data_IF_479111394482
#
_entry.id   IF_479111394482
#
_cell.length_a   1.000
_cell.length_b   1.000
_cell.length_c   1.000
_cell.angle_alpha   90.00
_cell.angle_beta   90.00
_cell.angle_gamma   90.00
#
_symmetry.space_group_name_H-M   'P 1'
#
loop_
_entity.id
_entity.type
_entity.pdbx_description
1 polymer ?
#
# COMPACT_ATOMS: atom_id res chain seq x y z
N UNK A 1 23.12 49.29 -3.64
CA UNK A 1 22.56 48.32 -5.06
C UNK A 1 20.71 48.28 -4.36
N UNK A 2 19.71 48.08 -5.52
CA UNK A 2 19.02 47.98 -5.23
C UNK A 2 18.95 46.64 -5.48
N UNK A 3 17.83 46.34 -4.06
CA UNK A 3 17.50 44.70 -3.81
C UNK A 3 16.56 44.11 -4.49
N UNK A 4 16.52 43.29 -5.36
CA UNK A 4 15.77 42.68 -6.78
C UNK A 4 14.85 42.00 -5.64
N UNK A 5 13.07 42.14 -5.91
CA UNK A 5 12.22 41.59 -5.24
C UNK A 5 11.24 40.60 -6.18
N UNK A 6 11.10 40.61 -7.39
CA UNK A 6 10.63 39.73 -8.48
C UNK A 6 11.04 39.31 -9.13
N UNK A 7 10.79 37.89 -9.78
CA UNK A 7 10.83 37.05 -10.71
C UNK A 7 11.46 38.20 -12.02
N UNK A 8 11.06 39.11 -12.28
CA UNK A 8 11.24 40.22 -13.66
C UNK A 8 12.35 40.59 -13.24
N UNK A 9 12.65 41.76 -12.26
CA UNK A 9 13.59 42.30 -11.72
C UNK A 9 14.95 41.33 -12.06
N UNK A 10 15.19 40.09 -11.51
CA UNK A 10 16.33 39.26 -11.48
C UNK A 10 16.70 38.63 -13.02
N UNK A 11 15.30 38.47 -14.23
CA UNK A 11 15.41 38.18 -15.26
C UNK A 11 16.25 39.56 -16.03
N UNK A 12 15.73 40.57 -15.94
CA UNK A 12 16.54 41.74 -16.31
C UNK A 12 17.36 41.96 -15.55
N UNK A 13 17.80 41.77 -14.67
CA UNK A 13 19.36 41.67 -14.29
C UNK A 13 20.27 40.85 -14.64
N UNK A 14 19.69 39.36 -15.18
CA UNK A 14 20.64 38.29 -15.43
C UNK A 14 21.02 38.16 -16.91
N UNK A 15 20.01 39.76 -17.42
CA UNK A 15 20.28 39.77 -18.76
C UNK A 15 19.30 39.29 -20.11
N UNK A 16 17.96 39.35 -19.32
CA UNK A 16 16.58 38.87 -19.92
C UNK A 16 16.35 37.61 -20.32
N UNK A 17 15.49 37.53 -20.89
CA UNK A 17 14.51 36.61 -21.02
C UNK A 17 15.78 35.25 -21.86
N UNK A 18 16.17 36.10 -23.11
CA UNK A 18 17.12 35.07 -23.76
C UNK A 18 18.13 34.86 -23.22
N UNK A 19 18.68 35.44 -22.19
CA UNK A 19 20.54 35.08 -21.29
C UNK A 19 19.67 34.20 -20.31
N UNK A 20 18.45 34.22 -19.35
CA UNK A 20 17.71 33.01 -18.31
C UNK A 20 17.56 32.08 -18.92
N UNK A 21 16.91 31.63 -20.23
CA UNK A 21 16.38 31.00 -20.82
C UNK A 21 17.71 29.78 -20.99
N UNK A 22 18.67 30.40 -21.65
CA UNK A 22 20.22 29.85 -22.05
C UNK A 22 20.62 28.73 -20.69
N UNK A 23 20.94 30.00 -19.64
CA UNK A 23 21.00 29.77 -17.95
C UNK A 23 20.25 28.31 -17.84
N UNK A 24 19.01 28.15 -18.43
CA UNK A 24 18.05 27.12 -17.67
C UNK A 24 18.20 25.95 -18.67
N UNK A 25 18.49 26.37 -19.36
CA UNK A 25 18.30 25.03 -20.53
C UNK A 25 16.44 25.08 -21.09
N UNK A 26 15.86 26.13 -21.73
CA UNK A 26 14.42 26.03 -20.99
C UNK A 26 14.11 26.93 -22.21
N UNK A 27 13.13 26.54 -22.89
CA UNK A 27 12.31 28.05 -24.10
C UNK A 27 12.28 29.30 -23.32
N UNK A 28 12.29 30.20 -24.23
CA UNK A 28 12.04 31.50 -23.84
C UNK A 28 10.48 32.26 -23.56
N UNK A 29 9.54 31.09 -24.09
CA UNK A 29 8.44 31.00 -23.59
C UNK A 29 7.94 30.54 -22.32
N UNK A 30 9.02 29.78 -21.23
CA UNK A 30 8.86 29.41 -20.13
C UNK A 30 9.59 30.66 -19.27
N UNK A 31 10.21 31.16 -19.95
CA UNK A 31 10.89 32.59 -19.22
C UNK A 31 10.03 33.52 -19.13
N UNK A 32 9.18 33.29 -19.80
CA UNK A 32 8.42 34.57 -20.07
C UNK A 32 6.93 34.47 -18.97
N UNK A 33 6.99 32.86 -19.16
CA UNK A 33 5.73 32.58 -17.94
C UNK A 33 6.13 33.04 -16.43
N UNK A 34 7.72 33.11 -15.83
CA UNK A 34 8.30 32.99 -14.89
C UNK A 34 7.97 34.64 -14.61
N UNK A 35 7.88 35.54 -15.60
CA UNK A 35 7.97 37.03 -14.88
C UNK A 35 6.53 37.19 -14.29
N UNK A 36 5.68 36.21 -14.65
CA UNK A 36 4.25 36.37 -14.13
C UNK A 36 4.44 35.68 -12.96
N UNK A 37 4.39 34.00 -13.14
CA UNK A 37 4.40 33.30 -12.09
C UNK A 37 5.32 33.14 -10.92
N UNK A 38 6.44 33.89 -10.99
CA UNK A 38 7.76 33.46 -10.15
C UNK A 38 8.39 32.21 -10.86
N UNK A 39 9.99 32.16 -10.51
CA UNK A 39 11.00 30.81 -10.92
C UNK A 39 10.07 29.70 -10.61
N UNK A 40 9.93 28.53 -11.07
CA UNK A 40 9.58 26.92 -10.35
C UNK A 40 11.16 26.92 -9.54
N UNK A 41 10.73 25.75 -8.56
CA UNK A 41 11.72 25.57 -7.47
C UNK A 41 12.99 24.91 -8.19
N UNK A 42 12.97 24.32 -9.21
CA UNK A 42 14.16 23.60 -9.83
C UNK A 42 15.21 24.57 -10.54
N UNK A 43 14.63 25.54 -10.48
CA UNK A 43 15.25 26.89 -11.08
C UNK A 43 16.12 27.44 -10.03
N UNK A 44 15.33 28.00 -9.11
CA UNK A 44 16.14 28.75 -7.56
C UNK A 44 17.75 28.38 -7.67
N UNK A 45 18.13 27.13 -7.20
CA UNK A 45 19.57 27.22 -7.22
C UNK A 45 20.34 28.01 -8.18
N UNK A 46 20.13 27.04 -9.61
CA UNK A 46 21.39 27.49 -10.34
C UNK A 46 20.85 29.47 -10.72
N UNK A 47 19.72 29.94 -10.33
CA UNK A 47 19.83 31.56 -10.73
C UNK A 47 20.29 32.69 -9.44
N UNK A 48 20.33 31.39 -8.45
CA UNK A 48 21.15 32.17 -7.08
C UNK A 48 22.40 32.14 -7.57
N UNK A 49 23.12 31.20 -8.05
CA UNK A 49 24.50 31.50 -8.11
C UNK A 49 24.71 32.02 -9.09
N UNK A 50 23.71 32.28 -9.92
CA UNK A 50 24.39 33.08 -10.91
C UNK A 50 23.86 34.42 -10.76
N UNK A 51 23.45 35.16 -9.85
CA UNK A 51 22.74 35.69 -8.90
C UNK A 51 23.93 36.55 -8.06
N UNK A 52 24.75 35.52 -7.66
CA UNK A 52 25.76 35.39 -6.72
C UNK A 52 27.04 35.91 -7.59
N UNK A 53 26.99 34.99 -8.35
CA UNK A 53 28.31 35.56 -9.92
C UNK A 53 28.45 36.96 -10.42
N UNK A 54 27.34 37.52 -9.95
CA UNK A 54 27.38 39.13 -10.76
C UNK A 54 26.92 39.94 -9.17
N UNK A 55 26.92 39.42 -8.28
CA UNK A 55 27.39 40.45 -6.99
C UNK A 55 25.70 41.24 -7.23
N UNK A 56 24.98 40.38 -7.22
CA UNK A 56 23.09 40.95 -7.14
C UNK A 56 22.44 40.50 -6.09
N UNK A 57 22.29 41.40 -5.13
CA UNK A 57 21.04 41.42 -3.94
C UNK A 57 19.78 40.67 -4.76
N UNK A 58 19.45 40.07 -4.15
CA UNK A 58 18.42 39.58 -4.19
C UNK A 58 17.33 39.00 -3.15
N UNK A 59 15.86 39.01 -3.27
CA UNK A 59 15.09 39.09 -1.65
C UNK A 59 14.83 37.30 -1.97
N UNK A 60 14.98 36.69 -0.65
CA UNK A 60 14.88 35.18 -0.57
C UNK A 60 13.32 34.81 -1.10
N UNK A 61 12.28 36.06 -0.91
CA UNK A 61 10.94 35.29 -1.28
C UNK A 61 10.61 35.34 -2.58
N UNK A 62 11.95 35.40 -3.93
CA UNK A 62 11.67 35.56 -5.28
C UNK A 62 12.36 34.06 -5.17
N UNK A 63 13.03 33.46 -4.64
CA UNK A 63 13.44 31.60 -4.88
C UNK A 63 12.92 31.28 -3.61
N UNK A 64 11.66 31.05 -3.20
CA UNK A 64 10.54 30.69 -2.57
C UNK A 64 11.05 30.89 -1.11
N UNK A 65 11.38 31.59 -0.95
CA UNK A 65 11.78 31.78 0.86
C UNK A 65 11.16 30.90 2.17
N UNK A 66 11.45 30.82 2.78
CA UNK A 66 11.03 29.99 4.10
C UNK A 66 9.33 30.84 4.18
N UNK A 67 8.47 30.40 4.19
CA UNK A 67 6.81 30.70 4.52
C UNK A 67 6.77 30.17 6.10
N UNK A 68 6.96 31.19 7.09
CA UNK A 68 6.71 31.29 8.42
C UNK A 68 5.84 29.88 8.52
N UNK A 69 5.95 28.84 9.06
CA UNK A 69 4.84 27.34 9.18
C UNK A 69 4.15 27.88 10.20
N UNK A 70 3.52 29.13 9.80
CA UNK A 70 2.07 29.62 11.02
C UNK A 70 0.66 29.30 10.77
N UNK A 71 0.41 28.13 9.58
CA UNK A 71 -0.55 27.85 9.01
C UNK A 71 -0.63 26.36 8.87
N UNK A 72 0.01 25.54 9.43
CA UNK A 72 -0.18 24.23 9.92
C UNK A 72 -0.69 23.85 10.25
N UNK A 73 -1.05 23.00 11.08
CA UNK A 73 -1.93 22.41 12.14
C UNK A 73 -0.92 21.78 12.67
N UNK A 74 -0.10 21.88 13.89
CA UNK A 74 0.66 21.35 14.59
C UNK A 74 0.79 19.60 14.31
N UNK A 75 1.38 19.08 13.56
CA UNK A 75 2.16 17.46 12.86
C UNK A 75 2.01 17.19 14.34
N UNK A 76 1.01 15.90 15.03
CA UNK A 76 1.32 15.12 16.11
C UNK A 76 2.90 14.67 15.91
N UNK A 77 3.91 14.90 16.64
CA UNK A 77 5.27 14.46 16.67
C UNK A 77 5.04 13.29 16.57
N UNK A 78 5.60 12.02 15.78
CA UNK A 78 5.45 10.39 16.16
C UNK A 78 5.90 10.00 17.41
N UNK A 79 5.28 8.90 18.16
CA UNK A 79 6.16 8.53 19.29
C UNK A 79 7.39 7.85 18.78
N UNK A 80 8.27 8.81 18.63
CA UNK A 80 10.01 8.40 18.84
C UNK A 80 10.09 7.81 20.18
N UNK A 81 10.59 6.18 20.36
CA UNK A 81 11.40 6.30 21.26
C UNK A 81 13.19 6.73 20.70
N UNK A 82 12.86 7.89 21.73
CA UNK A 82 14.78 8.18 21.85
C UNK A 82 15.22 7.25 21.96
N UNK A 83 16.51 7.19 21.32
CA UNK A 83 17.39 6.40 21.91
C UNK A 83 17.86 6.57 22.88
N UNK A 84 17.02 6.84 24.62
CA UNK A 84 17.62 7.07 25.52
C UNK A 84 18.06 5.31 26.13
N UNK A 85 19.62 5.81 26.01
CA UNK A 85 20.10 4.40 26.53
C UNK A 85 20.11 3.97 27.66
N UNK A 86 20.13 2.40 27.55
CA UNK A 86 20.86 1.88 28.86
C UNK A 86 21.23 3.11 29.71
N UNK A 87 21.12 3.07 31.09
CA UNK A 87 20.74 4.09 31.92
C UNK A 87 20.34 5.94 31.51
N UNK A 88 19.06 4.97 32.42
CA UNK A 88 18.67 6.39 33.52
C UNK A 88 17.52 5.91 34.59
N UNK A 89 17.68 5.91 35.80
CA UNK A 89 16.76 6.16 36.64
C UNK A 89 15.13 5.75 36.64
N UNK A 90 15.05 4.34 37.18
CA UNK A 90 14.11 3.95 37.79
C UNK A 90 12.84 5.26 38.15
N UNK A 91 12.05 5.71 37.61
CA UNK A 91 10.77 6.73 37.90
C UNK A 91 9.45 5.13 38.00
N UNK A 92 9.31 5.27 38.92
CA UNK A 92 8.36 4.50 39.08
C UNK A 92 6.74 5.40 38.79
N UNK A 93 6.37 5.59 37.58
CA UNK A 93 5.19 6.40 36.93
C UNK A 93 3.92 4.91 36.92
N UNK A 94 2.72 5.76 38.29
CA UNK A 94 2.18 4.44 38.43
C UNK A 94 0.98 4.34 37.34
N UNK A 95 0.93 2.75 37.14
CA UNK A 95 -0.46 2.31 37.01
C UNK A 95 -1.12 2.41 35.92
N UNK A 96 -0.82 3.03 34.64
CA UNK A 96 -1.22 3.06 33.60
C UNK A 96 -0.75 2.63 32.02
N UNK A 97 0.76 2.88 31.72
CA UNK A 97 1.59 2.95 31.00
C UNK A 97 1.88 1.71 30.38
N UNK A 98 1.26 0.24 31.02
CA UNK A 98 1.86 -1.08 30.67
C UNK A 98 1.37 -1.40 29.32
N UNK A 99 0.02 -1.04 28.43
CA UNK A 99 -0.55 -1.40 27.26
C UNK A 99 0.58 -1.53 26.05
N UNK A 100 1.41 -0.66 25.19
CA UNK A 100 1.88 -0.08 24.13
C UNK A 100 3.32 -0.69 24.52
N UNK A 101 3.85 0.02 25.59
CA UNK A 101 5.05 0.52 26.21
C UNK A 101 5.71 -1.03 26.43
N UNK A 102 4.91 -2.06 26.94
CA UNK A 102 5.43 -3.54 27.28
C UNK A 102 5.52 -4.26 26.08
N UNK A 103 4.66 -3.83 25.14
CA UNK A 103 4.68 -5.23 23.40
C UNK A 103 5.75 -5.18 23.07
N UNK A 104 6.99 -5.18 22.76
CA UNK A 104 7.77 -5.34 22.51
C UNK A 104 8.59 -6.09 23.51
N UNK A 105 8.74 -5.51 24.86
CA UNK A 105 9.49 -6.69 26.09
C UNK A 105 8.67 -8.18 25.81
N UNK A 106 7.20 -7.83 26.05
CA UNK A 106 6.60 -9.21 26.13
C UNK A 106 6.69 -9.94 24.93
N UNK A 107 6.93 -9.67 24.10
CA UNK A 107 6.84 -10.59 22.44
C UNK A 107 8.12 -10.83 22.49
N UNK A 108 9.62 -10.12 23.42
CA UNK A 108 10.82 -10.77 23.16
C UNK A 108 11.05 -11.73 24.41
N UNK A 109 10.16 -11.90 25.11
CA UNK A 109 10.37 -12.79 26.25
C UNK A 109 9.05 -14.18 25.43
N UNK A 110 8.37 -14.15 24.31
CA UNK A 110 7.47 -14.78 23.86
C UNK A 110 8.47 -15.92 22.78
N UNK A 111 10.16 -15.23 22.12
CA UNK A 111 11.11 -15.57 21.64
C UNK A 111 11.02 -14.85 20.24
N UNK A 112 10.56 -13.28 20.10
CA UNK A 112 10.33 -12.76 18.75
C UNK A 112 11.48 -11.96 18.50
N UNK A 113 12.30 -11.99 17.93
CA UNK A 113 14.15 -11.21 17.55
C UNK A 113 13.01 -9.81 17.36
N UNK A 114 13.43 -8.87 18.32
CA UNK A 114 13.34 -7.63 17.73
C UNK A 114 14.15 -6.95 15.89
N UNK A 115 13.57 -6.20 15.35
CA UNK A 115 14.04 -5.85 14.34
C UNK A 115 14.02 -4.52 13.76
N UNK A 116 15.05 -3.64 13.62
CA UNK A 116 14.79 -2.01 13.04
C UNK A 116 15.48 -1.66 11.96
N UNK A 117 14.79 -2.43 10.61
CA UNK A 117 15.00 -1.58 9.59
C UNK A 117 15.22 0.02 9.49
N UNK A 118 16.02 0.04 8.47
CA UNK A 118 16.38 1.52 8.01
C UNK A 118 14.87 2.34 7.69
N UNK A 119 14.80 3.36 7.56
CA UNK A 119 13.85 4.32 7.36
C UNK A 119 13.83 4.54 5.99
N UNK A 120 14.88 4.85 5.84
CA UNK A 120 15.42 5.07 3.90
C UNK A 120 15.78 3.51 3.53
N UNK A 121 14.84 3.30 2.11
CA UNK A 121 15.21 1.84 1.64
C UNK A 121 15.01 2.43 0.15
N UNK A 122 15.22 1.37 -0.81
CA UNK A 122 15.32 1.33 -2.32
C UNK A 122 13.92 1.05 -2.66
N UNK A 123 13.13 2.06 -3.43
CA UNK A 123 12.24 2.59 -3.70
C UNK A 123 11.37 1.14 -4.93
N UNK A 124 12.09 0.49 -5.63
CA UNK A 124 11.73 -0.91 -6.50
C UNK A 124 10.73 -1.77 -5.62
N UNK A 125 11.23 -2.52 -4.40
CA UNK A 125 10.53 -3.26 -3.83
C UNK A 125 9.11 -2.74 -3.18
N UNK A 126 8.60 -1.39 -2.97
CA UNK A 126 7.64 -1.18 -2.13
C UNK A 126 6.98 -0.88 -3.84
N UNK A 127 7.29 -0.23 -4.67
CA UNK A 127 6.65 0.36 -5.92
C UNK A 127 6.12 -1.20 -6.54
N UNK A 128 6.78 -2.65 -6.68
CA UNK A 128 6.67 -3.52 -7.44
C UNK A 128 5.47 -4.47 -6.47
N UNK A 129 5.55 -4.63 -5.59
CA UNK A 129 4.80 -5.41 -4.58
C UNK A 129 3.88 -4.60 -3.42
N UNK A 130 3.56 -3.14 -3.58
CA UNK A 130 2.75 -2.66 -2.66
C UNK A 130 1.19 -2.06 -3.42
N UNK A 131 1.22 -2.67 -4.56
CA UNK A 131 -0.27 -1.81 -5.82
C UNK A 131 -0.18 -0.71 -6.15
N UNK A 132 -0.85 -0.16 -7.10
CA UNK A 132 -1.03 0.75 -7.36
C UNK A 132 -1.90 1.86 -6.41
N UNK A 133 -2.40 1.49 -5.68
CA UNK A 133 -3.08 2.71 -4.50
C UNK A 133 -1.70 3.01 -3.68
N UNK A 134 -1.30 2.11 -2.91
CA UNK A 134 -0.09 2.22 -2.48
C UNK A 134 0.99 3.20 -3.16
N UNK A 135 1.35 2.76 -4.07
CA UNK A 135 2.04 3.52 -4.74
C UNK A 135 2.31 4.93 -5.33
N UNK A 136 0.91 5.13 -5.02
CA UNK A 136 0.42 6.99 -5.24
C UNK A 136 0.57 7.62 -3.83
N UNK A 137 1.00 6.64 -2.19
CA UNK A 137 1.31 7.45 -1.15
C UNK A 137 2.80 6.99 -0.94
N UNK A 138 3.67 7.00 -1.77
CA UNK A 138 5.00 6.61 -0.77
C UNK A 138 5.76 7.97 -1.28
N UNK A 139 6.11 8.31 -0.21
CA UNK A 139 7.46 9.31 -0.60
C UNK A 139 8.79 9.02 -0.77
N UNK A 140 8.59 9.10 -2.13
CA UNK A 140 10.22 8.95 -3.23
C UNK A 140 10.72 10.42 -3.28
N UNK A 141 12.11 9.68 -3.69
CA UNK A 141 13.20 10.54 -3.62
C UNK A 141 14.13 10.17 -4.92
N UNK A 142 15.20 10.94 -5.29
CA UNK A 142 16.36 10.14 -5.81
C UNK A 142 17.45 11.04 -5.15
N UNK A 143 18.92 10.20 -4.83
CA UNK A 143 19.87 10.48 -3.95
C UNK A 143 20.61 10.96 -5.37
N UNK A 144 21.72 11.56 -4.69
CA UNK A 144 22.85 12.59 -5.33
C UNK A 144 23.53 11.60 -6.52
N UNK A 145 23.39 10.09 -6.09
CA UNK A 145 24.30 9.42 -6.83
C UNK A 145 22.84 8.75 -8.37
N UNK A 146 21.69 8.92 -8.48
CA UNK A 146 20.72 8.78 -8.80
C UNK A 146 19.96 7.34 -8.80
N UNK A 147 20.31 7.45 -7.19
CA UNK A 147 18.98 5.90 -7.15
C UNK A 147 18.13 6.55 -6.81
N UNK A 148 17.01 5.83 -7.37
CA UNK A 148 15.58 5.87 -6.53
C UNK A 148 15.13 5.23 -5.00
N UNK A 149 14.66 6.07 -4.26
CA UNK A 149 14.72 5.86 -2.65
C UNK A 149 13.18 6.12 -2.39
N UNK A 150 12.80 5.61 -1.11
CA UNK A 150 11.57 6.36 -0.34
C UNK A 150 11.82 6.15 0.85
N UNK A 151 11.05 6.80 1.56
CA UNK A 151 10.53 6.45 3.56
C UNK A 151 9.88 5.85 2.89
N UNK A 152 9.81 4.51 4.11
CA UNK A 152 9.40 2.97 4.32
C UNK A 152 7.90 3.23 4.60
N UNK A 153 6.78 3.03 3.76
CA UNK A 153 5.69 2.99 4.19
C UNK A 153 4.88 1.93 4.86
N UNK A 154 5.93 0.63 5.41
CA UNK A 154 5.35 -0.01 6.27
C UNK A 154 6.90 -0.81 6.92
N UNK A 155 6.38 -1.70 7.82
CA UNK A 155 7.93 -2.40 8.57
C UNK A 155 7.85 -3.66 8.03
N UNK A 156 7.09 -4.28 7.37
CA UNK A 156 7.04 -5.61 6.69
C UNK A 156 7.96 -6.46 5.52
N UNK A 157 7.83 -4.79 4.49
CA UNK A 157 8.86 -5.06 3.53
C UNK A 157 10.47 -5.09 4.00
N UNK A 158 10.56 -4.20 5.31
CA UNK A 158 12.14 -4.17 5.16
C UNK A 158 12.43 -5.10 6.21
N UNK A 159 11.43 -5.84 6.49
CA UNK A 159 11.97 -7.31 7.96
C UNK A 159 12.02 -8.12 6.66
N UNK A 160 11.45 -8.62 5.86
CA UNK A 160 11.54 -9.50 4.67
C UNK A 160 12.63 -9.28 4.01
N UNK A 161 13.26 -8.31 3.55
CA UNK A 161 14.35 -7.62 2.49
C UNK A 161 15.76 -8.36 4.02
N UNK A 162 15.56 -7.67 5.24
CA UNK A 162 16.59 -7.51 6.21
C UNK A 162 16.88 -9.41 6.65
N UNK A 163 15.56 -9.87 6.44
CA UNK A 163 15.39 -11.52 6.55
C UNK A 163 16.50 -12.13 5.44
N UNK A 164 16.10 -12.03 4.28
CA UNK A 164 16.74 -12.03 3.10
C UNK A 164 18.43 -12.19 3.41
N UNK A 165 18.88 -10.69 3.38
CA UNK A 165 20.08 -10.52 3.77
C UNK A 165 20.73 -11.35 4.78
N UNK A 166 20.36 -11.42 5.98
CA UNK A 166 21.02 -12.57 6.42
C UNK A 166 21.13 -13.77 6.26
N UNK A 167 20.46 -14.36 4.92
CA UNK A 167 20.52 -15.56 4.43
C UNK A 167 20.12 -16.94 5.60
N UNK A 168 19.25 -16.55 6.39
CA UNK A 168 18.92 -17.62 7.43
C UNK A 168 17.76 -18.07 6.76
N UNK A 169 17.98 -19.89 7.73
CA UNK A 169 17.24 -20.91 7.27
C UNK A 169 15.99 -21.26 8.51
N UNK A 170 15.25 -21.75 8.06
CA UNK A 170 13.99 -22.54 8.76
C UNK A 170 13.10 -21.65 9.37
N UNK A 171 12.46 -21.27 10.11
CA UNK A 171 10.84 -20.43 10.69
C UNK A 171 11.48 -19.71 11.96
N UNK A 172 11.46 -18.52 11.66
CA UNK A 172 11.93 -17.12 12.46
C UNK A 172 10.92 -15.98 12.34
N UNK A 173 10.85 -15.99 14.22
CA UNK A 173 10.26 -14.75 14.85
C UNK A 173 10.94 -13.66 15.00
N UNK A 174 10.00 -12.36 14.61
CA UNK A 174 10.39 -10.78 14.23
C UNK A 174 9.59 -9.82 15.11
N UNK A 175 9.78 -8.72 15.96
CA UNK A 175 8.81 -8.09 16.26
C UNK A 175 9.83 -6.73 16.15
N UNK A 176 8.69 -5.87 15.96
CA UNK A 176 9.51 -4.42 15.76
C UNK A 176 8.13 -3.39 16.08
N UNK A 177 9.10 -2.00 16.41
CA UNK A 177 8.25 -1.02 16.87
C UNK A 177 9.28 -0.05 15.91
N UNK A 178 8.28 0.83 15.07
CA UNK A 178 9.00 1.72 14.13
C UNK A 178 8.01 2.66 13.29
N UNK A 179 8.98 3.95 13.07
CA UNK A 179 8.35 5.14 12.17
C UNK A 179 7.62 4.38 10.54
N UNK A 180 6.54 4.47 9.91
CA UNK A 180 6.31 4.43 8.62
C UNK A 180 5.37 5.72 8.08
N UNK A 181 5.66 6.17 7.10
CA UNK A 181 5.61 7.11 6.01
C UNK A 181 4.59 6.58 5.20
N UNK A 182 3.44 7.95 5.00
CA UNK A 182 2.32 7.28 3.83
C UNK A 182 1.99 8.80 3.61
N UNK A 183 1.88 9.19 2.16
CA UNK A 183 1.16 10.49 1.54
C UNK A 183 -0.22 10.35 2.04
N UNK A 184 -0.92 11.32 2.50
CA UNK A 184 -2.06 11.64 2.60
C UNK A 184 -3.02 12.53 1.94
N UNK A 185 -4.08 12.48 1.12
CA UNK A 185 -4.86 13.64 0.76
C UNK A 185 -5.30 14.60 1.80
N UNK A 186 -4.97 15.79 1.63
CA UNK A 186 -4.87 17.14 2.26
C UNK A 186 -6.28 16.93 2.83
N UNK A 187 -6.50 17.26 3.84
CA UNK A 187 -8.21 17.36 5.00
C UNK A 187 -8.78 16.09 5.00
N UNK A 188 -8.21 14.78 5.21
CA UNK A 188 -8.35 13.63 5.67
C UNK A 188 -7.87 13.48 6.99
N UNK A 189 -7.41 14.07 7.61
CA UNK A 189 -6.92 13.61 9.57
C UNK A 189 -6.16 12.65 9.39
N UNK A 190 -6.01 12.18 8.15
CA UNK A 190 -4.69 10.63 8.52
C UNK A 190 -3.48 11.20 8.50
N UNK A 191 -2.45 10.72 9.84
CA UNK A 191 -1.13 10.82 9.82
C UNK A 191 -0.60 10.14 8.59
N UNK A 192 0.46 11.25 7.86
CA UNK A 192 1.36 11.20 7.07
C UNK A 192 2.78 10.70 7.72
N UNK A 193 2.87 10.22 8.91
CA UNK A 193 4.02 9.75 9.81
C UNK A 193 3.67 9.18 11.10
N UNK A 194 3.61 7.74 11.28
CA UNK A 194 2.97 7.04 12.21
C UNK A 194 4.24 6.10 12.64
N UNK A 195 3.42 5.29 13.62
CA UNK A 195 4.10 4.20 14.28
C UNK A 195 3.66 2.81 14.39
N UNK A 196 4.53 1.44 13.91
CA UNK A 196 3.70 0.18 13.71
C UNK A 196 4.61 -0.51 14.50
N UNK A 197 3.47 -1.14 15.23
CA UNK A 197 3.90 -2.25 16.15
C UNK A 197 3.12 -3.62 15.89
N UNK A 198 4.79 -4.07 14.87
CA UNK A 198 4.15 -5.76 14.19
C UNK A 198 5.29 -6.73 14.63
N UNK A 199 4.96 -7.70 14.18
CA UNK A 199 5.47 -9.49 14.08
C UNK A 199 4.97 -9.69 12.92
N UNK A 200 6.30 -10.52 12.46
CA UNK A 200 6.50 -11.48 11.31
C UNK A 200 6.55 -12.81 11.78
N UNK A 201 6.46 -13.87 10.77
CA UNK A 201 6.84 -15.14 11.07
C UNK A 201 7.09 -15.25 10.06
N UNK A 202 8.14 -15.71 9.74
CA UNK A 202 8.89 -16.08 7.90
C UNK A 202 9.75 -17.45 8.12
N UNK A 203 9.13 -17.79 6.95
CA UNK A 203 10.09 -19.47 6.45
C UNK A 203 9.90 -20.71 6.83
N UNK A 204 7.95 -20.51 7.54
CA UNK A 204 7.47 -21.78 8.10
C UNK A 204 7.60 -23.23 6.91
N UNK A 205 7.75 -24.46 6.91
CA UNK A 205 7.21 -25.38 6.55
C UNK A 205 6.43 -25.54 5.70
N UNK A 206 6.94 -25.45 4.34
CA UNK A 206 5.60 -25.68 3.34
C UNK A 206 4.95 -26.91 3.12
N UNK A 207 4.87 -28.47 3.96
CA UNK A 207 4.05 -29.36 3.78
C UNK A 207 3.39 -29.37 5.05
N UNK A 208 2.98 -28.51 6.17
CA UNK A 208 1.70 -28.42 6.76
C UNK A 208 0.42 -27.30 7.05
N UNK A 209 -0.70 -27.98 6.04
CA UNK A 209 -1.85 -26.94 6.20
C UNK A 209 -1.75 -26.53 7.90
N UNK A 210 -1.75 -27.33 8.66
CA UNK A 210 -2.03 -27.30 10.35
C UNK A 210 -0.42 -26.10 11.45
N UNK A 211 0.63 -26.16 10.62
CA UNK A 211 1.52 -25.59 11.07
C UNK A 211 0.94 -23.86 10.66
N UNK A 212 0.82 -23.57 9.05
CA UNK A 212 0.33 -22.60 8.62
C UNK A 212 -0.84 -21.72 9.45
N UNK A 213 -1.72 -22.75 10.01
CA UNK A 213 -2.88 -21.90 10.10
C UNK A 213 -2.66 -21.75 12.09
N UNK A 214 -1.49 -22.87 12.82
CA UNK A 214 -1.05 -22.15 13.57
C UNK A 214 -0.15 -20.93 13.56
N UNK A 215 0.98 -20.41 12.75
CA UNK A 215 1.14 -19.29 12.53
C UNK A 215 0.28 -17.95 12.01
N UNK A 216 -0.82 -18.18 11.86
CA UNK A 216 -2.08 -17.66 11.46
C UNK A 216 -2.81 -17.23 12.66
N UNK A 217 -2.73 -18.09 13.53
CA UNK A 217 -3.84 -17.88 14.87
C UNK A 217 -2.53 -17.38 16.28
N UNK A 218 -1.42 -17.47 16.16
CA UNK A 218 -0.03 -16.94 16.67
C UNK A 218 -0.14 -15.17 16.78
N UNK A 219 0.02 -14.93 15.22
CA UNK A 219 0.01 -13.46 15.12
C UNK A 219 -1.49 -12.78 15.52
N UNK A 220 -2.45 -13.54 15.08
CA UNK A 220 -3.69 -13.14 15.39
C UNK A 220 -3.60 -12.68 16.81
N UNK A 221 -3.50 -13.91 17.83
CA UNK A 221 -3.71 -14.33 18.84
C UNK A 221 -2.49 -12.69 19.73
N UNK A 222 -1.57 -12.65 19.52
CA UNK A 222 -0.44 -11.72 20.18
C UNK A 222 -1.53 -9.88 19.61
N UNK A 223 -1.99 -9.69 18.28
CA UNK A 223 -2.62 -8.88 18.16
C UNK A 223 -3.44 -8.49 18.83
N UNK A 224 -4.56 -9.22 18.63
CA UNK A 224 -6.00 -9.21 19.74
C UNK A 224 -5.30 -8.78 21.39
N UNK A 225 -4.23 -9.80 22.09
CA UNK A 225 -3.68 -9.88 22.94
C UNK A 225 -3.99 -7.91 23.50
N UNK A 226 -2.35 -8.07 22.65
CA UNK A 226 -2.22 -6.21 22.90
C UNK A 226 -3.49 -5.03 23.01
N UNK A 227 -4.03 -5.25 22.02
CA UNK A 227 -5.68 -4.58 21.80
C UNK A 227 -6.50 -4.53 23.22
N UNK A 228 -6.77 -6.04 23.57
CA UNK A 228 -7.17 -6.27 25.06
C UNK A 228 -6.69 -5.50 25.83
N UNK A 229 -5.44 -5.61 26.15
CA UNK A 229 -4.80 -5.37 27.17
C UNK A 229 -4.31 -4.05 27.37
N UNK A 230 -4.59 -2.98 25.90
CA UNK A 230 -4.63 -1.65 26.28
C UNK A 230 -6.41 -1.24 26.69
N UNK A 231 -7.37 -2.16 26.69
CA UNK A 231 -8.62 -1.85 27.14
C UNK A 231 -9.52 -1.29 26.23
N UNK A 232 -8.98 -1.54 24.87
CA UNK A 232 -9.96 -1.27 23.88
C UNK A 232 -10.96 -2.49 23.60
N UNK A 233 -12.20 -2.30 23.56
CA UNK A 233 -13.37 -3.31 23.75
C UNK A 233 -14.31 -2.88 22.62
N UNK A 234 -14.37 -1.91 22.09
CA UNK A 234 -15.35 -1.30 20.76
C UNK A 234 -14.85 -1.79 19.44
N UNK A 235 -14.71 -2.89 19.15
CA UNK A 235 -13.81 -2.97 17.38
C UNK A 235 -14.68 -4.07 17.39
N UNK A 236 -14.35 -4.68 15.93
CA UNK A 236 -14.80 -5.54 14.74
C UNK A 236 -13.18 -6.06 14.17
N UNK A 237 -13.64 -7.58 13.94
CA UNK A 237 -12.48 -7.83 13.22
C UNK A 237 -12.92 -8.31 11.97
N UNK A 238 -12.17 -7.79 10.96
CA UNK A 238 -12.91 -7.99 9.08
C UNK A 238 -11.72 -8.68 8.77
N UNK A 239 -12.21 -10.20 8.42
CA UNK A 239 -11.02 -11.10 7.66
C UNK A 239 -11.56 -11.65 6.31
N UNK A 240 -11.15 -12.34 5.57
CA UNK A 240 -11.43 -12.75 4.31
C UNK A 240 -10.25 -13.88 3.94
N UNK A 241 -10.12 -14.69 3.07
CA UNK A 241 -9.11 -15.32 2.13
C UNK A 241 -9.02 -14.88 0.73
N UNK A 242 -7.76 -14.90 0.36
CA UNK A 242 -7.84 -14.57 -1.08
C UNK A 242 -7.95 -15.71 -2.11
N UNK A 243 -7.70 -17.13 -1.67
CA UNK A 243 -7.73 -18.05 -2.08
C UNK A 243 -9.15 -18.46 -2.88
N UNK A 244 -9.74 -18.09 -1.23
CA UNK A 244 -10.84 -18.66 -1.34
C UNK A 244 -12.48 -18.01 -1.95
N UNK A 245 -11.91 -16.75 -2.50
CA UNK A 245 -13.15 -16.24 -3.30
C UNK A 245 -12.77 -16.49 -4.74
N UNK A 246 -11.59 -16.76 -5.34
CA UNK A 246 -11.00 -17.42 -6.48
C UNK A 246 -11.23 -18.92 -7.04
N UNK A 247 -11.40 -19.29 -5.92
CA UNK A 247 -11.60 -20.95 -6.03
C UNK A 247 -13.22 -21.21 -6.15
N UNK A 248 -13.94 -20.15 -5.47
CA UNK A 248 -15.34 -20.59 -5.90
C UNK A 248 -15.88 -19.73 -7.23
N UNK A 249 -14.81 -19.37 -8.01
CA UNK A 249 -15.51 -18.81 -9.31
C UNK A 249 -15.95 -20.25 -9.64
N UNK A 250 -15.12 -21.04 -9.86
CA UNK A 250 -15.65 -22.13 -11.06
C UNK A 250 -17.02 -22.86 -10.33
N UNK A 251 -17.95 -22.26 -8.99
CA UNK A 251 -18.71 -22.94 -8.52
C UNK A 251 -20.40 -22.32 -9.32
N UNK A 252 -19.61 -20.86 -9.97
CA UNK A 252 -20.63 -20.07 -10.92
C UNK A 252 -20.62 -20.25 -12.46
N UNK A 253 -21.86 -19.61 -13.17
CA UNK A 253 -22.09 -20.79 -14.79
C UNK A 253 -21.21 -19.59 -15.59
N UNK A 254 -20.25 -18.94 -15.16
CA UNK A 254 -18.80 -17.99 -16.56
C UNK A 254 -18.63 -18.58 -17.31
N UNK A 255 -18.40 -18.20 -18.50
CA UNK A 255 -17.49 -18.45 -19.55
C UNK A 255 -16.36 -19.09 -19.15
N UNK A 256 -15.80 -19.68 -19.62
CA UNK A 256 -14.14 -20.16 -19.23
C UNK A 256 -13.08 -19.07 -19.41
N UNK A 257 -13.35 -18.28 -20.79
CA UNK A 257 -12.76 -17.41 -20.59
C UNK A 257 -12.94 -15.86 -19.57
N UNK A 258 -13.72 -15.81 -19.11
CA UNK A 258 -14.15 -15.35 -17.97
C UNK A 258 -13.86 -15.53 -16.92
N UNK A 259 -13.61 -16.78 -16.60
CA UNK A 259 -13.82 -17.74 -15.07
C UNK A 259 -11.69 -17.24 -14.96
N UNK A 260 -10.91 -17.37 -16.35
CA UNK A 260 -9.58 -16.97 -16.04
C UNK A 260 -9.26 -15.87 -15.75
N UNK A 261 -10.19 -15.32 -16.61
CA UNK A 261 -9.79 -13.47 -16.29
C UNK A 261 -10.02 -12.95 -15.11
N UNK A 262 -11.20 -13.38 -14.52
CA UNK A 262 -11.62 -13.13 -13.22
C UNK A 262 -11.28 -13.43 -11.90
N UNK A 263 -10.86 -14.90 -12.09
CA UNK A 263 -9.69 -15.31 -11.11
C UNK A 263 -8.48 -14.81 -10.73
N UNK A 264 -7.92 -14.00 -12.27
CA UNK A 264 -6.89 -13.36 -12.37
C UNK A 264 -6.67 -12.13 -11.61
N UNK A 265 -7.53 -11.33 -11.85
CA UNK A 265 -8.31 -9.80 -11.63
C UNK A 265 -8.60 -9.60 -10.15
N UNK A 266 -9.10 -11.28 -9.39
CA UNK A 266 -9.19 -11.56 -8.40
C UNK A 266 -8.13 -11.47 -7.32
N UNK A 267 -6.89 -12.22 -8.05
CA UNK A 267 -5.64 -12.24 -7.83
C UNK A 267 -4.64 -11.31 -7.77
N UNK A 268 -5.00 -10.05 -8.39
CA UNK A 268 -4.53 -9.31 -8.31
C UNK A 268 -4.86 -7.81 -7.79
N UNK A 269 -6.03 -8.20 -6.80
CA UNK A 269 -6.79 -7.43 -5.68
C UNK A 269 -7.72 -6.41 -6.14
N UNK A 270 -8.27 -6.93 -7.52
CA UNK A 270 -9.45 -6.11 -8.05
C UNK A 270 -10.55 -6.32 -7.30
N UNK A 271 -11.68 -4.81 -6.94
CA UNK A 271 -12.72 -5.09 -6.47
C UNK A 271 -13.81 -6.04 -7.48
N UNK A 272 -14.85 -6.95 -7.05
CA UNK A 272 -15.60 -7.06 -7.35
C UNK A 272 -16.60 -6.02 -7.92
N UNK A 273 -16.78 -4.83 -7.33
CA UNK A 273 -17.61 -4.03 -7.83
C UNK A 273 -16.36 -3.04 -9.51
N UNK A 274 -15.29 -2.65 -9.35
CA UNK A 274 -14.14 -2.30 -10.25
C UNK A 274 -14.73 -3.43 -11.63
N UNK A 275 -14.84 -4.40 -11.39
CA UNK A 275 -15.04 -5.57 -12.37
C UNK A 275 -16.37 -5.67 -12.73
N UNK A 276 -16.93 -5.70 -12.22
CA UNK A 276 -18.45 -5.10 -12.51
C UNK A 276 -18.92 -3.68 -13.64
N UNK A 277 -17.98 -2.64 -12.88
CA UNK A 277 -18.15 -1.43 -13.48
C UNK A 277 -17.26 -1.50 -14.96
N UNK A 278 -16.19 -2.25 -15.09
CA UNK A 278 -15.29 -2.61 -15.93
C UNK A 278 -16.19 -3.24 -17.04
N UNK A 279 -16.72 -4.29 -16.91
CA UNK A 279 -17.46 -5.38 -17.78
C UNK A 279 -19.30 -4.31 -17.89
N UNK A 280 -19.59 -3.65 -17.11
CA UNK A 280 -20.80 -3.03 -17.62
C UNK A 280 -20.13 -1.84 -18.64
N UNK A 281 -19.30 -1.52 -18.76
CA UNK A 281 -18.89 -0.25 -19.84
C UNK A 281 -18.69 -1.14 -20.60
N UNK A 282 -17.73 -2.10 -20.92
CA UNK A 282 -17.40 -3.29 -22.10
C UNK A 282 -18.86 -3.51 -22.58
N UNK A 283 -20.05 -3.84 -21.86
CA UNK A 283 -21.26 -4.26 -22.35
C UNK A 283 -22.23 -2.83 -23.04
N UNK A 284 -21.72 -1.59 -22.30
CA UNK A 284 -22.64 -0.65 -22.99
C UNK A 284 -22.18 -0.12 -24.66
N UNK A 285 -20.97 -0.62 -24.50
CA UNK A 285 -19.91 -0.21 -25.95
C UNK A 285 -20.48 -1.25 -26.71
N UNK A 286 -21.65 -1.69 -27.17
CA UNK A 286 -21.99 -2.78 -28.51
C UNK A 286 -21.83 -2.33 -29.49
N UNK A 287 -21.17 -1.38 -29.76
CA UNK A 287 -21.15 -0.74 -30.99
C UNK A 287 -20.13 -1.43 -31.97
N UNK A 288 -20.91 -2.24 -33.01
CA UNK A 288 -20.15 -2.88 -33.58
C UNK A 288 -19.24 -2.13 -34.53
N UNK A 289 -17.70 -2.09 -34.37
CA UNK A 289 -16.79 -1.26 -35.05
C UNK A 289 -17.51 -1.16 -36.39
N UNK A 290 -17.46 0.10 -37.18
CA UNK A 290 -17.63 0.37 -38.83
C UNK A 290 -17.04 -0.96 -39.31
N UNK A 291 -17.84 -1.31 -39.97
CA UNK A 291 -17.64 -2.85 -40.42
C UNK A 291 -15.99 -3.04 -41.00
N UNK A 292 -15.70 -3.88 -40.23
CA UNK A 292 -13.71 -3.97 -40.66
C UNK A 292 -13.89 -4.08 -42.52
N UNK A 293 -13.42 -3.16 -43.35
CA UNK A 293 -12.71 -3.66 -44.62
C UNK A 293 -12.36 -4.91 -44.11
N UNK A 294 -13.12 -6.06 -44.79
CA UNK A 294 -12.44 -7.16 -45.27
C UNK A 294 -11.54 -6.73 -45.77
N UNK A 295 -10.16 -6.53 -45.13
CA UNK A 295 -8.79 -6.28 -45.56
C UNK A 295 -8.23 -7.86 -45.32
N UNK A 296 -8.08 -8.37 -46.64
CA UNK A 296 -7.69 -9.64 -47.09
C UNK A 296 -6.58 -9.53 -46.29
N UNK A 297 -6.23 -9.70 -44.56
CA UNK A 297 -5.14 -10.67 -43.95
C UNK A 297 -4.69 -11.65 -44.52
N UNK A 298 -5.19 -12.71 -45.32
CA UNK A 298 -4.38 -13.52 -46.20
C UNK A 298 -3.01 -13.38 -46.95
N UNK A 299 -3.09 -11.96 -47.10
CA UNK A 299 -2.53 -11.68 -48.30
C UNK A 299 -0.96 -11.18 -47.48
N UNK A 300 -1.26 -10.77 -46.33
CA UNK A 300 -0.26 -9.77 -45.55
C UNK A 300 0.66 -10.96 -44.57
N UNK A 301 1.99 -11.32 -44.68
CA UNK A 301 3.06 -12.05 -44.12
C UNK A 301 3.69 -11.69 -42.76
N UNK A 302 2.99 -10.43 -42.36
CA UNK A 302 3.28 -9.92 -41.32
C UNK A 302 3.00 -8.79 -40.68
N UNK A 303 2.21 -8.21 -39.54
CA UNK A 303 2.05 -7.23 -39.37
C UNK A 303 2.72 -6.83 -37.68
N UNK A 304 3.55 -6.04 -37.86
CA UNK A 304 4.02 -5.45 -36.38
C UNK A 304 4.30 -6.41 -35.80
N UNK A 305 5.24 -7.68 -36.66
CA UNK A 305 5.69 -8.88 -35.94
C UNK A 305 4.95 -10.17 -35.32
N UNK A 306 3.63 -9.85 -35.79
CA UNK A 306 2.43 -11.17 -35.97
C UNK A 306 1.86 -11.51 -37.19
N UNK A 307 1.47 -12.81 -37.60
CA UNK A 307 1.10 -12.86 -38.95
C UNK A 307 -0.74 -12.44 -38.78
N UNK A 308 -1.18 -12.11 -39.81
CA UNK A 308 -2.67 -11.75 -40.22
C UNK A 308 -3.64 -12.79 -39.26
N UNK A 309 -3.40 -14.36 -39.45
CA UNK A 309 -3.92 -15.39 -39.07
C UNK A 309 -3.86 -15.21 -37.69
N UNK A 310 -2.94 -14.98 -36.41
CA UNK A 310 -2.77 -14.60 -35.59
C UNK A 310 -3.70 -13.28 -34.93
N UNK A 311 -3.37 -12.47 -35.92
CA UNK A 311 -4.24 -11.22 -35.48
C UNK A 311 -5.93 -11.17 -35.60
N UNK A 312 -6.36 -12.14 -36.63
CA UNK A 312 -7.39 -12.87 -37.00
C UNK A 312 -8.03 -13.54 -35.58
N UNK A 313 -7.24 -14.47 -35.20
CA UNK A 313 -7.74 -15.31 -34.05
C UNK A 313 -8.08 -14.75 -32.65
N UNK A 314 -7.25 -13.56 -32.01
CA UNK A 314 -7.24 -13.09 -31.37
C UNK A 314 -8.56 -11.71 -31.61
N UNK A 315 -9.00 -11.42 -32.77
CA UNK A 315 -10.19 -10.35 -33.28
C UNK A 315 -11.06 -11.39 -32.88
N UNK A 316 -10.98 -12.76 -33.67
CA UNK A 316 -12.66 -13.79 -33.31
C UNK A 316 -13.01 -13.99 -31.75
N UNK A 317 -11.26 -14.05 -30.91
CA UNK A 317 -11.53 -14.42 -29.30
C UNK A 317 -12.16 -13.10 -28.79
N UNK A 318 -12.04 -11.67 -29.08
CA UNK A 318 -12.39 -11.08 -28.54
C UNK A 318 -14.16 -10.53 -28.55
N UNK A 319 -14.10 -10.64 -29.81
CA UNK A 319 -15.79 -10.44 -30.46
C UNK A 319 -16.80 -12.11 -29.77
N UNK A 320 -15.80 -12.68 -29.77
CA UNK A 320 -16.82 -14.41 -28.76
C UNK A 320 -16.83 -13.67 -27.28
N UNK A 321 -16.00 -13.39 -26.56
CA UNK A 321 -15.86 -12.18 -25.02
C UNK A 321 -17.09 -11.47 -25.23
N UNK A 322 -17.17 -10.99 -26.17
CA UNK A 322 -18.28 -9.85 -26.44
C UNK A 322 -19.72 -10.26 -26.13
N UNK A 323 -19.77 -11.52 -26.71
CA UNK A 323 -20.88 -12.31 -27.09
C UNK A 323 -21.60 -12.56 -25.56
N UNK A 324 -20.42 -12.85 -24.65
CA UNK A 324 -21.03 -13.32 -23.54
C UNK A 324 -21.12 -12.80 -22.20
N UNK A 325 -20.64 -11.42 -23.05
CA UNK A 325 -20.79 -10.19 -21.47
C UNK A 325 -21.75 -10.27 -20.55
N UNK A 326 -22.97 -10.19 -21.17
CA UNK A 326 -24.12 -9.76 -20.87
C UNK A 326 -24.15 -11.03 -20.02
N UNK A 327 -24.78 -12.56 -19.86
CA UNK A 327 -24.30 -13.73 -19.16
C UNK A 327 -23.66 -13.30 -18.16
N UNK A 328 -22.20 -12.97 -18.34
CA UNK A 328 -21.40 -13.30 -17.26
C UNK A 328 -21.25 -12.15 -16.67
N UNK A 329 -21.89 -11.03 -16.81
CA UNK A 329 -22.31 -9.93 -15.97
C UNK A 329 -23.51 -10.07 -14.94
N UNK A 330 -24.44 -10.90 -15.20
CA UNK A 330 -25.56 -11.73 -14.55
C UNK A 330 -24.94 -12.91 -13.48
N UNK A 331 -24.32 -13.69 -14.10
CA UNK A 331 -23.67 -14.63 -13.15
C UNK A 331 -23.36 -13.60 -11.88
N UNK A 332 -22.30 -12.26 -12.40
CA UNK A 332 -21.67 -12.02 -11.69
C UNK A 332 -22.18 -11.29 -10.50
N UNK A 333 -23.59 -10.47 -11.11
CA UNK A 333 -24.26 -10.25 -10.07
C UNK A 333 -25.13 -10.83 -8.84
N UNK A 334 -25.27 -12.40 -9.41
CA UNK A 334 -25.11 -13.50 -8.29
C UNK A 334 -24.43 -13.71 -7.63
N UNK A 335 -23.36 -14.09 -8.11
CA UNK A 335 -21.59 -13.94 -7.18
C UNK A 335 -21.82 -13.17 -5.86
N UNK A 336 -21.86 -11.89 -6.56
CA UNK A 336 -21.96 -10.91 -5.11
C UNK A 336 -22.93 -10.93 -4.27
N UNK A 337 -24.42 -11.25 -4.76
CA UNK A 337 -25.56 -11.35 -3.61
C UNK A 337 -25.71 -12.68 -3.09
N UNK A 338 -24.52 -13.34 -3.63
CA UNK A 338 -24.51 -14.81 -2.20
C UNK A 338 -23.36 -14.67 -2.12
N UNK A 339 -22.72 -13.97 -2.20
CA UNK A 339 -21.35 -13.40 -1.32
C UNK A 339 -21.82 -12.14 0.04
N UNK A 340 -22.35 -11.00 -0.34
CA UNK A 340 -23.44 -10.49 0.94
C UNK A 340 -23.69 -10.98 1.92
N UNK A 341 -25.03 -11.71 1.11
CA UNK A 341 -25.73 -13.11 2.62
C UNK A 341 -24.53 -13.77 3.46
N UNK A 342 -23.60 -13.86 3.02
CA UNK A 342 -22.38 -14.78 3.66
C UNK A 342 -21.84 -13.96 4.59
N UNK A 343 -21.72 -12.56 4.10
CA UNK A 343 -21.21 -11.44 5.76
C UNK A 343 -22.47 -10.85 6.35
N UNK A 344 -23.18 -11.38 5.91
CA UNK A 344 -24.68 -11.01 6.32
C UNK A 344 -25.13 -12.49 7.98
N UNK A 345 -24.72 -13.74 7.25
CA UNK A 345 -25.21 -14.74 8.13
C UNK A 345 -23.94 -15.01 9.31
N UNK A 346 -24.15 -15.49 10.43
CA UNK A 346 -22.86 -15.95 10.99
C UNK A 346 -22.60 -17.38 10.83
N UNK A 347 -23.71 -18.15 9.79
CA UNK A 347 -24.43 -19.54 10.07
C UNK A 347 -22.57 -20.25 8.96
N UNK A 348 -21.85 -20.61 9.76
CA UNK A 348 -20.79 -21.56 9.33
C UNK A 348 -19.53 -20.64 8.78
N UNK A 349 -18.62 -20.23 9.37
CA UNK A 349 -17.84 -19.36 8.79
C UNK A 349 -16.54 -20.44 8.05
N UNK A 350 -16.37 -20.17 6.56
CA UNK A 350 -15.07 -21.48 6.28
C UNK A 350 -13.91 -22.06 7.38
N UNK A 351 -13.57 -22.93 6.65
CA UNK A 351 -12.44 -23.53 7.57
C UNK A 351 -11.48 -23.08 7.52
N UNK A 352 -11.06 -21.74 6.31
CA UNK A 352 -9.70 -20.81 6.44
C UNK A 352 -10.01 -19.99 7.48
N UNK A 353 -10.93 -19.29 8.26
CA UNK A 353 -11.07 -18.49 9.15
C UNK A 353 -11.00 -19.33 10.57
N UNK A 354 -10.73 -20.79 11.05
CA UNK A 354 -10.61 -20.98 12.23
C UNK A 354 -9.58 -20.63 13.12
N UNK A 355 -8.26 -20.19 12.25
CA UNK A 355 -7.20 -19.50 13.09
C UNK A 355 -7.76 -18.10 13.80
N UNK A 356 -8.42 -17.37 13.22
CA UNK A 356 -8.88 -15.64 13.78
C UNK A 356 -9.80 -16.56 15.16
N UNK A 357 -11.07 -17.13 14.54
CA UNK A 357 -12.45 -17.07 15.04
C UNK A 357 -12.16 -18.09 16.66
N UNK A 358 -10.97 -19.24 16.79
CA UNK A 358 -10.62 -19.90 17.61
C UNK A 358 -10.21 -19.03 18.67
N UNK A 359 -9.01 -18.11 18.69
CA UNK A 359 -8.52 -17.02 19.49
C UNK A 359 -9.17 -16.08 19.90
N UNK A 360 -9.79 -15.58 18.88
CA UNK A 360 -10.84 -14.56 19.53
C UNK A 360 -12.18 -15.07 20.28
N UNK A 361 -12.37 -16.33 20.34
CA UNK A 361 -13.68 -16.31 21.08
C UNK A 361 -13.02 -16.78 22.96
N UNK A 362 -11.61 -17.75 22.33
CA UNK A 362 -10.66 -17.92 23.84
C UNK A 362 -10.72 -16.59 24.24
N UNK A 363 -10.53 -15.83 24.15
CA UNK A 363 -10.29 -13.97 24.51
C UNK A 363 -11.55 -13.53 24.85
N UNK A 364 -12.72 -14.14 24.69
CA UNK A 364 -14.05 -13.81 25.08
C UNK A 364 -14.54 -12.33 24.60
N UNK A 365 -14.56 -12.46 22.63
CA UNK A 365 -14.41 -11.68 21.75
C UNK A 365 -16.07 -12.49 21.86
N UNK A 366 -17.16 -11.30 21.21
CA UNK A 366 -18.66 -11.65 21.00
C UNK A 366 -18.54 -12.05 19.71
N UNK A 367 -19.14 -13.26 18.83
CA UNK A 367 -19.66 -13.68 17.81
C UNK A 367 -20.11 -12.00 16.76
N UNK A 368 -20.79 -11.29 17.13
CA UNK A 368 -21.06 -9.80 16.06
C UNK A 368 -20.01 -9.06 16.09
N UNK A 369 -18.80 -9.53 16.53
CA UNK A 369 -17.53 -8.74 16.38
C UNK A 369 -16.56 -9.59 15.02
N UNK A 370 -16.87 -10.33 14.86
CA UNK A 370 -16.46 -11.40 13.73
C UNK A 370 -16.75 -11.13 12.30
N UNK A 371 -16.27 -10.55 11.61
CA UNK A 371 -17.20 -9.66 10.43
C UNK A 371 -16.48 -10.72 9.18
N UNK A 372 -16.96 -11.89 8.41
CA UNK A 372 -16.67 -12.02 7.37
C UNK A 372 -16.86 -11.30 6.34
N UNK A 373 -15.89 -10.54 5.23
CA UNK A 373 -15.95 -9.71 4.50
C UNK A 373 -15.44 -10.05 2.78
N UNK A 374 -16.10 -11.38 2.50
CA UNK A 374 -15.64 -12.03 1.12
C UNK A 374 -14.93 -10.94 -0.03
N UNK A 375 -16.15 -10.00 -0.17
CA UNK A 375 -15.83 -8.27 -1.11
C UNK A 375 -14.64 -7.68 -0.86
N UNK A 376 -14.13 -7.91 0.48
CA UNK A 376 -13.47 -6.33 0.93
C UNK A 376 -12.21 -6.99 0.10
N UNK A 377 -11.88 -6.28 -0.89
CA UNK A 377 -10.50 -5.96 -1.49
C UNK A 377 -9.32 -5.57 -0.59
N UNK A 378 -8.31 -5.78 -0.76
CA UNK A 378 -7.15 -5.59 0.37
C UNK A 378 -6.50 -4.29 -0.24
N UNK A 379 -6.03 -3.65 1.05
CA UNK A 379 -5.23 -2.45 0.61
C UNK A 379 -3.69 -2.30 0.33
N UNK A 380 -3.23 -4.03 0.40
CA UNK A 380 -1.84 -4.55 -0.10
C UNK A 380 -1.60 -5.62 -0.93
N UNK A 381 -1.36 -5.24 -2.25
CA UNK A 381 -1.20 -6.53 -2.74
C UNK A 381 -0.24 -7.69 -2.62
N UNK A 382 0.46 -7.95 -1.51
CA UNK A 382 1.18 -9.06 -1.52
C UNK A 382 0.70 -9.75 -0.75
N UNK A 383 -0.48 -9.80 -0.31
CA UNK A 383 -1.42 -10.85 0.30
C UNK A 383 -1.36 -12.04 -0.54
N UNK A 384 -1.32 -13.13 -0.20
CA UNK A 384 -1.69 -14.22 -0.42
C UNK A 384 -2.66 -15.51 -0.08
N UNK A 385 -3.29 -15.53 0.78
CA UNK A 385 -4.04 -16.29 1.80
C UNK A 385 -4.85 -15.28 2.73
N UNK A 386 -4.92 -15.34 3.67
CA UNK A 386 -6.06 -15.14 5.40
C UNK A 386 -5.40 -13.31 5.51
N UNK A 387 -6.11 -12.78 5.39
CA UNK A 387 -6.01 -11.58 5.87
C UNK A 387 -7.17 -11.63 7.12
N UNK A 388 -6.53 -10.06 7.78
CA UNK A 388 -7.61 -9.23 8.39
C UNK A 388 -6.79 -7.78 8.91
N UNK A 389 -8.60 -7.35 9.33
CA UNK A 389 -8.12 -5.88 9.90
C UNK A 389 -9.08 -6.12 11.15
N UNK A 390 -9.24 -5.10 11.87
CA UNK A 390 -9.38 -4.58 13.37
C UNK A 390 -9.61 -3.52 13.05
N UNK A 391 -10.96 -3.15 13.52
CA UNK A 391 -11.56 -1.66 13.08
C UNK A 391 -12.67 -1.20 14.32
N UNK A 392 -12.14 0.25 14.64
CA UNK A 392 -12.96 0.46 15.86
C UNK A 392 -13.93 1.41 14.74
N UNK A 393 -15.21 1.38 15.00
CA UNK A 393 -15.82 2.35 14.12
C UNK A 393 -15.77 3.59 14.33
N UNK A 394 -15.91 4.05 15.99
CA UNK A 394 -15.73 5.40 16.49
C UNK A 394 -14.37 5.86 15.91
N UNK A 395 -13.68 5.89 15.27
CA UNK A 395 -12.86 6.32 14.25
C UNK A 395 -12.89 6.62 13.40
N UNK A 396 -13.84 6.24 12.61
CA UNK A 396 -14.63 6.75 11.65
C UNK A 396 -13.44 6.62 10.37
N UNK A 397 -12.50 7.44 9.68
CA UNK A 397 -11.91 6.85 8.74
C UNK A 397 -10.61 6.42 9.24
N UNK A 398 -10.52 6.45 10.31
CA UNK A 398 -8.98 5.90 10.83
C UNK A 398 -9.34 4.74 11.51
N UNK A 399 -10.45 4.35 11.67
CA UNK A 399 -11.16 3.04 12.37
C UNK A 399 -10.46 1.77 12.18
N UNK A 400 -9.28 1.57 11.18
CA UNK A 400 -8.44 0.88 11.24
C UNK A 400 -7.02 0.26 12.10
N UNK A 401 -7.10 -0.08 13.26
CA UNK A 401 -6.13 0.12 14.18
C UNK A 401 -4.83 -0.99 14.01
N UNK A 402 -5.46 -2.21 13.82
CA UNK A 402 -4.52 -3.42 13.15
C UNK A 402 -4.57 -3.97 12.33
N UNK A 403 -3.99 -4.71 11.56
CA UNK A 403 -3.74 -5.26 9.78
C UNK A 403 -3.04 -6.05 9.97
N UNK A 404 -3.28 -7.76 9.27
CA UNK A 404 -2.34 -8.27 9.06
C UNK A 404 -2.96 -9.46 7.81
N UNK A 405 -2.12 -10.36 7.81
CA UNK A 405 -2.55 -11.30 6.69
C UNK A 405 -1.03 -12.22 6.26
N UNK A 406 -1.45 -13.33 5.53
CA UNK A 406 -0.42 -14.09 4.89
C UNK A 406 0.32 -13.62 3.78
N UNK A 407 1.58 -13.79 3.55
CA UNK A 407 2.39 -13.17 2.21
C UNK A 407 3.29 -14.24 1.54
N UNK A 408 3.20 -15.60 1.00
CA UNK A 408 4.10 -16.45 0.97
C UNK A 408 4.40 -16.13 -0.22
N UNK A 409 4.35 -15.46 -1.32
CA UNK A 409 4.88 -15.24 -2.28
C UNK A 409 5.82 -13.89 -2.46
N UNK A 410 5.76 -13.19 -1.57
CA UNK A 410 6.29 -11.86 -0.93
C UNK A 410 8.17 -11.88 -0.66
N UNK A 411 8.62 -12.86 -0.30
CA UNK A 411 10.27 -12.82 -0.21
C UNK A 411 10.85 -13.55 -1.74
N UNK A 412 9.83 -14.19 -1.99
CA UNK A 412 10.77 -14.97 -3.86
C UNK A 412 10.53 -13.51 -4.53
N UNK A 413 9.38 -13.06 -4.49
CA UNK A 413 9.45 -11.56 -5.08
C UNK A 413 10.58 -10.96 -5.08
N UNK A 414 10.82 -10.50 -3.55
CA UNK A 414 12.28 -9.46 -3.33
C UNK A 414 13.56 -10.34 -3.58
N UNK A 415 13.38 -11.53 -4.26
CA UNK A 415 15.17 -12.23 -4.70
C UNK A 415 15.17 -13.32 -3.60
N UNK A 416 14.43 -14.21 -2.76
CA UNK A 416 14.59 -15.15 -2.70
C UNK A 416 14.42 -16.20 -3.75
N UNK A 417 15.25 -17.25 -3.79
CA UNK A 417 15.20 -18.43 -4.38
C UNK A 417 14.12 -19.43 -5.20
N UNK A 418 13.75 -19.77 -3.64
CA UNK A 418 12.34 -19.86 -3.56
C UNK A 418 10.96 -19.31 -2.81
N UNK A 419 9.85 -19.60 -2.86
CA UNK A 419 9.09 -19.06 -2.30
C UNK A 419 9.31 -19.55 -0.88
N UNK A 420 9.32 -18.53 -0.02
CA UNK A 420 9.17 -18.47 1.50
C UNK A 420 8.10 -18.04 2.24
N UNK A 421 7.08 -19.12 2.59
CA UNK A 421 6.23 -18.86 3.60
C UNK A 421 6.38 -17.78 4.58
N UNK A 422 4.89 -16.79 4.71
CA UNK A 422 5.34 -15.90 6.18
C UNK A 422 3.70 -15.08 5.95
N UNK A 423 3.85 -14.97 7.53
CA UNK A 423 2.43 -14.18 8.47
C UNK A 423 3.02 -13.07 8.67
N UNK A 424 2.40 -12.05 9.33
CA UNK A 424 2.37 -11.06 10.25
C UNK A 424 1.16 -10.09 9.98
N UNK A 425 1.67 -9.45 11.27
CA UNK A 425 0.67 -8.14 11.19
C UNK A 425 0.86 -6.88 12.05
N UNK A 426 0.26 -6.01 12.15
CA UNK A 426 0.99 -4.71 12.60
C UNK A 426 -0.51 -3.84 13.24
N UNK A 427 -0.47 -3.30 14.23
CA UNK A 427 -0.80 -2.34 15.20
C UNK A 427 0.25 -1.16 14.67
N UNK A 428 -0.89 0.38 14.27
CA UNK A 428 -0.93 1.61 14.20
C UNK A 428 -1.11 2.40 15.91
N UNK A 429 -0.22 2.56 15.83
CA UNK A 429 0.06 3.14 17.50
C UNK A 429 -0.70 4.36 18.04
N UNK A 430 -0.87 5.25 16.86
CA UNK A 430 -1.62 6.22 17.44
C UNK A 430 -2.57 6.35 17.12
N UNK A 431 -3.10 5.14 16.29
CA UNK A 431 -4.97 5.01 16.01
C UNK A 431 -5.36 4.11 16.98
N UNK A 432 -4.47 3.50 17.65
CA UNK A 432 -4.61 2.48 19.36
C UNK A 432 -4.93 3.43 20.44
N UNK A 433 -3.82 4.61 20.51
CA UNK A 433 -4.24 5.16 21.46
C UNK A 433 -5.57 5.97 20.95
N UNK A 434 -5.60 6.35 19.79
CA UNK A 434 -6.88 7.19 19.62
C UNK A 434 -8.36 6.53 20.08
N UNK A 435 -7.82 4.92 20.10
CA UNK A 435 -9.16 3.98 20.79
C UNK A 435 -9.27 3.79 21.94
N UNK A 436 -8.25 4.11 22.95
CA UNK A 436 -8.56 4.18 24.25
C UNK A 436 -9.01 5.35 25.18
#
# INVERSE_FOLDING_TARGET
>A
MTRLTTATDVIDALGGTQAVARLLNVGASAVSNYRRLGFPARAYYKLSQACAQKGLDVAEAVFGGLQSLETTQPMRAPFHQLRTGVQAGVHKSSTKETGAMGFLANLIEDGYEPVTPSILQPSSPFVDRMGPEMQRRLFTFTDPAGDPLCLRPDLTIPTALEHLKRGRDGEKRYCYQGTAFRYQPRGSGKPEEFTQLGIEIIGEATDGTPQKQANEAEVFEQILKTILTCGVRGFQIVFNDMSYLADRVDDYAFSDAFKNQLKRRLMQNDSLEDIQQTLTTLSQNTAPPPNPVRMNFEATDNIIGRSGAEIFARLERKQQESQNTASDLKELHRMRADLDKQSEGNSNPPDFARPLIEPALKMSCREDQLIYAPNLGQKMAYYTGLFFEIHVPALQEKRVIASGGRYDDLLHSLGAESPIPAIGGAIALERLQEAI
#
